data_IF_946732258371
#
_entry.id   IF_946732258371
#
_cell.length_a   1.000
_cell.length_b   1.000
_cell.length_c   1.000
_cell.angle_alpha   90.00
_cell.angle_beta   90.00
_cell.angle_gamma   90.00
#
_symmetry.space_group_name_H-M   'P 1'
#
loop_
_entity.id
_entity.type
_entity.pdbx_description
1 polymer ?
2 non-polymer ?
3 non-polymer ?
4 non-polymer ?
5 non-polymer ?
6 non-polymer ?
7 water ?
#
# COMPACT_ATOMS: atom_id res chain seq x y z
N UNK A 22 1.00 0.44 19.97
CA UNK A 22 0.79 -0.37 18.73
C UNK A 22 2.15 -0.70 18.13
N UNK A 23 2.27 -1.93 17.61
CA UNK A 23 3.54 -2.42 17.07
C UNK A 23 3.29 -2.93 15.67
N UNK A 24 4.26 -2.67 14.79
CA UNK A 24 4.16 -3.14 13.42
C UNK A 24 4.14 -4.64 13.41
N UNK A 25 3.15 -5.19 12.72
CA UNK A 25 3.05 -6.62 12.53
C UNK A 25 4.18 -7.06 11.59
N UNK A 26 4.86 -8.17 11.91
CA UNK A 26 5.94 -8.67 11.05
C UNK A 26 5.45 -8.87 9.61
N UNK A 27 6.12 -8.20 8.68
CA UNK A 27 5.72 -8.27 7.28
C UNK A 27 5.92 -9.64 6.66
N UNK A 28 6.84 -10.41 7.23
CA UNK A 28 7.09 -11.75 6.71
C UNK A 28 5.95 -12.72 6.91
N UNK A 29 5.01 -12.39 7.82
CA UNK A 29 3.78 -13.18 7.98
C UNK A 29 2.66 -12.75 7.04
N UNK A 30 2.93 -11.69 6.29
CA UNK A 30 1.95 -11.12 5.37
C UNK A 30 2.11 -11.61 3.94
N UNK A 31 1.04 -11.43 3.16
CA UNK A 31 1.12 -11.67 1.73
C UNK A 31 0.47 -10.50 1.03
N UNK A 32 1.21 -9.90 0.10
CA UNK A 32 0.72 -8.77 -0.67
C UNK A 32 0.26 -9.20 -2.06
N UNK A 33 -0.89 -8.66 -2.48
CA UNK A 33 -1.41 -8.87 -3.83
C UNK A 33 -1.90 -7.51 -4.31
N UNK A 34 -1.86 -7.27 -5.61
CA UNK A 34 -2.36 -5.97 -6.09
C UNK A 34 -3.19 -6.14 -7.34
N UNK A 35 -4.08 -5.18 -7.58
CA UNK A 35 -4.88 -5.21 -8.80
C UNK A 35 -4.03 -4.91 -10.04
N UNK A 36 -2.92 -4.18 -9.86
CA UNK A 36 -1.92 -3.94 -10.91
C UNK A 36 -0.53 -3.93 -10.26
N UNK A 37 0.45 -4.59 -10.89
CA UNK A 37 1.86 -4.51 -10.45
C UNK A 37 2.78 -4.55 -11.67
N UNK A 38 3.82 -3.71 -11.65
CA UNK A 38 4.80 -3.75 -12.70
C UNK A 38 5.70 -4.96 -12.40
N UNK A 39 6.08 -5.71 -13.46
CA UNK A 39 6.96 -6.86 -13.20
C UNK A 39 8.34 -6.46 -12.68
N UNK A 40 9.12 -7.43 -12.24
CA UNK A 40 10.40 -7.17 -11.63
C UNK A 40 11.49 -6.71 -12.60
N UNK A 41 11.75 -5.41 -12.64
CA UNK A 41 12.72 -4.88 -13.57
C UNK A 41 13.90 -4.30 -12.80
N UNK A 42 14.01 -4.71 -11.54
CA UNK A 42 15.01 -4.26 -10.64
C UNK A 42 14.41 -3.26 -9.69
N UNK A 43 14.13 -3.70 -8.49
CA UNK A 43 13.63 -2.78 -7.45
C UNK A 43 12.22 -2.18 -7.60
N UNK A 44 11.55 -2.61 -8.64
CA UNK A 44 10.12 -2.39 -8.82
C UNK A 44 9.65 -3.41 -9.85
N UNK A 45 8.37 -3.72 -9.90
CA UNK A 45 7.30 -3.10 -9.10
C UNK A 45 6.31 -4.10 -8.51
N UNK A 46 6.79 -5.30 -8.18
CA UNK A 46 5.90 -6.32 -7.61
C UNK A 46 5.30 -5.86 -6.30
N UNK A 47 4.03 -6.21 -6.10
CA UNK A 47 3.31 -5.90 -4.86
C UNK A 47 4.13 -6.33 -3.66
N UNK A 48 4.78 -7.49 -3.76
CA UNK A 48 5.49 -8.01 -2.62
C UNK A 48 6.65 -7.11 -2.17
N UNK A 49 7.09 -6.22 -3.07
CA UNK A 49 8.15 -5.27 -2.79
C UNK A 49 7.70 -4.20 -1.82
N UNK A 50 6.39 -4.06 -1.63
CA UNK A 50 5.83 -3.10 -0.63
C UNK A 50 5.95 -3.59 0.81
N UNK A 51 6.33 -4.86 1.01
CA UNK A 51 6.37 -5.41 2.36
C UNK A 51 7.61 -6.26 2.59
N UNK A 52 8.73 -5.87 1.96
CA UNK A 52 9.97 -6.65 2.05
C UNK A 52 11.02 -6.07 3.02
N UNK A 53 10.67 -4.96 3.68
CA UNK A 53 11.54 -4.28 4.63
C UNK A 53 12.65 -3.48 3.96
N UNK A 54 12.57 -3.33 2.64
CA UNK A 54 13.60 -2.64 1.87
C UNK A 54 13.07 -1.31 1.33
N UNK A 55 13.61 -0.20 1.84
CA UNK A 55 13.16 1.15 1.46
C UNK A 55 13.41 1.48 -0.02
N UNK A 56 14.37 0.79 -0.63
CA UNK A 56 14.73 1.04 -2.03
C UNK A 56 13.95 0.18 -3.02
N UNK A 57 13.10 -0.72 -2.51
CA UNK A 57 12.28 -1.52 -3.42
C UNK A 57 10.83 -1.09 -3.31
N UNK A 58 10.17 -0.99 -4.46
CA UNK A 58 8.77 -0.53 -4.47
C UNK A 58 7.76 -1.43 -5.20
N UNK A 59 6.52 -1.44 -4.72
CA UNK A 59 5.38 -1.80 -5.56
C UNK A 59 5.19 -0.62 -6.49
N UNK A 60 4.90 -0.88 -7.76
CA UNK A 60 4.50 0.19 -8.69
C UNK A 60 3.43 -0.39 -9.59
N UNK A 61 2.39 0.38 -9.89
CA UNK A 61 1.35 -0.12 -10.80
C UNK A 61 1.95 -0.32 -12.19
N UNK A 62 1.33 -1.20 -12.97
CA UNK A 62 1.86 -1.57 -14.28
C UNK A 62 1.91 -0.39 -15.23
N UNK A 63 3.01 -0.29 -15.99
CA UNK A 63 3.15 0.79 -16.99
C UNK A 63 4.03 0.49 -18.20
N UNK A 64 4.06 -0.77 -18.57
CA UNK A 64 4.21 -1.11 -20.01
C UNK A 64 3.04 -2.00 -20.55
N UNK A 65 1.88 -1.45 -20.96
CA UNK A 65 1.66 0.00 -20.90
C UNK A 65 0.92 0.31 -19.59
N UNK A 66 0.44 1.54 -19.45
CA UNK A 66 -0.16 2.02 -18.20
C UNK A 66 -1.50 1.35 -17.92
N UNK A 67 -1.66 0.87 -16.69
CA UNK A 67 -2.96 0.42 -16.18
C UNK A 67 -3.42 1.53 -15.26
N UNK A 68 -4.46 2.23 -15.68
CA UNK A 68 -4.87 3.48 -15.06
C UNK A 68 -5.43 3.27 -13.67
N UNK A 69 -5.30 4.29 -12.83
CA UNK A 69 -5.92 4.28 -11.51
C UNK A 69 -7.46 4.39 -11.65
N UNK A 70 -8.22 3.98 -10.62
CA UNK A 70 -7.79 3.40 -9.35
C UNK A 70 -7.19 2.00 -9.49
N UNK A 71 -6.24 1.74 -8.61
CA UNK A 71 -5.65 0.42 -8.40
C UNK A 71 -5.46 0.30 -6.90
N UNK A 72 -5.37 -0.94 -6.42
CA UNK A 72 -5.18 -1.18 -5.00
C UNK A 72 -4.12 -2.25 -4.72
N UNK A 73 -3.68 -2.24 -3.47
CA UNK A 73 -2.82 -3.31 -2.94
C UNK A 73 -3.45 -3.84 -1.65
N UNK A 74 -3.55 -5.16 -1.57
CA UNK A 74 -4.12 -5.83 -0.42
C UNK A 74 -3.05 -6.58 0.36
N UNK A 75 -3.05 -6.41 1.68
CA UNK A 75 -2.17 -7.14 2.56
C UNK A 75 -3.01 -8.14 3.37
N UNK A 76 -2.71 -9.41 3.16
CA UNK A 76 -3.25 -10.49 3.98
C UNK A 76 -2.34 -10.57 5.21
N UNK A 77 -2.89 -10.36 6.40
CA UNK A 77 -2.05 -10.08 7.58
C UNK A 77 -1.44 -11.30 8.25
N UNK A 78 -1.92 -12.47 7.87
CA UNK A 78 -1.49 -13.75 8.45
C UNK A 78 -2.27 -14.11 9.70
N UNK A 79 -3.32 -13.36 10.01
CA UNK A 79 -4.09 -13.62 11.22
C UNK A 79 -5.15 -12.57 11.42
N UNK A 80 -5.88 -12.67 12.54
CA UNK A 80 -6.89 -11.68 12.91
C UNK A 80 -6.33 -10.76 13.97
N UNK A 81 -6.34 -9.47 13.67
CA UNK A 81 -5.76 -8.47 14.56
C UNK A 81 -6.69 -7.29 14.72
N UNK A 82 -6.68 -6.70 15.90
CA UNK A 82 -7.37 -5.42 16.14
C UNK A 82 -6.37 -4.33 15.79
N UNK A 83 -6.46 -3.80 14.58
CA UNK A 83 -5.44 -2.85 14.10
C UNK A 83 -5.89 -1.42 14.32
N UNK A 84 -4.92 -0.50 14.41
CA UNK A 84 -5.24 0.89 14.70
C UNK A 84 -4.34 1.91 14.03
N UNK A 85 -3.36 1.44 13.27
CA UNK A 85 -2.51 2.35 12.53
C UNK A 85 -1.95 1.69 11.27
N UNK A 86 -1.78 2.51 10.23
CA UNK A 86 -1.24 2.07 8.93
C UNK A 86 -0.26 3.12 8.48
N UNK A 87 0.91 2.70 8.02
CA UNK A 87 1.89 3.66 7.47
C UNK A 87 2.23 3.35 6.02
N UNK A 88 2.34 4.43 5.25
CA UNK A 88 2.69 4.38 3.83
C UNK A 88 3.97 5.15 3.61
N UNK A 89 5.03 4.41 3.29
CA UNK A 89 6.31 5.04 2.94
C UNK A 89 6.48 5.12 1.41
N UNK A 90 6.45 6.34 0.85
CA UNK A 90 6.70 6.48 -0.58
C UNK A 90 8.10 6.09 -0.99
N UNK A 91 8.25 5.80 -2.28
CA UNK A 91 9.57 5.67 -2.88
C UNK A 91 10.42 6.88 -2.54
N UNK A 92 11.74 6.68 -2.55
CA UNK A 92 12.70 7.72 -2.20
C UNK A 92 13.23 8.39 -3.47
N UNK A 93 13.28 9.73 -3.46
CA UNK A 93 13.86 10.52 -4.54
C UNK A 93 12.85 10.91 -5.61
N UNK A 94 12.60 9.97 -6.52
CA UNK A 94 11.63 10.13 -7.61
C UNK A 94 10.20 10.18 -7.04
N UNK A 95 9.26 10.70 -7.81
CA UNK A 95 7.91 10.90 -7.28
C UNK A 95 6.82 10.08 -7.95
N UNK A 96 7.11 9.43 -9.07
CA UNK A 96 6.03 8.71 -9.77
C UNK A 96 5.33 7.70 -8.87
N UNK A 97 4.00 7.75 -8.85
CA UNK A 97 3.20 6.83 -8.04
C UNK A 97 2.99 7.27 -6.59
N UNK A 98 3.65 8.36 -6.17
CA UNK A 98 3.35 8.90 -4.81
C UNK A 98 1.83 9.13 -4.71
N UNK A 99 1.19 8.43 -3.79
CA UNK A 99 -0.27 8.41 -3.74
C UNK A 99 -0.79 9.71 -3.10
N UNK A 100 -1.75 10.34 -3.78
CA UNK A 100 -2.24 11.66 -3.38
C UNK A 100 -3.73 11.66 -3.01
N UNK A 101 -4.45 10.61 -3.39
CA UNK A 101 -5.84 10.46 -2.99
C UNK A 101 -6.04 8.97 -2.75
N UNK A 102 -6.46 8.63 -1.53
CA UNK A 102 -6.46 7.24 -1.07
C UNK A 102 -7.74 6.87 -0.36
N UNK A 103 -7.96 5.57 -0.28
CA UNK A 103 -8.86 5.01 0.72
C UNK A 103 -8.15 3.84 1.36
N UNK A 104 -8.45 3.59 2.63
CA UNK A 104 -7.94 2.42 3.33
C UNK A 104 -9.16 1.59 3.70
N UNK A 105 -9.12 0.30 3.40
CA UNK A 105 -10.25 -0.60 3.65
C UNK A 105 -9.75 -1.77 4.49
N UNK A 106 -10.64 -2.38 5.27
CA UNK A 106 -10.28 -3.58 6.01
C UNK A 106 -11.30 -4.68 5.72
N UNK A 107 -10.87 -5.93 5.90
CA UNK A 107 -11.74 -7.07 5.80
C UNK A 107 -11.43 -8.02 6.95
N UNK A 108 -12.49 -8.62 7.51
CA UNK A 108 -12.37 -9.68 8.50
C UNK A 108 -12.35 -11.06 7.84
N UNK A 109 -12.63 -11.10 6.54
CA UNK A 109 -12.84 -12.38 5.89
C UNK A 109 -12.15 -12.59 4.55
N UNK A 110 -11.53 -11.54 4.00
CA UNK A 110 -10.87 -11.63 2.71
C UNK A 110 -11.76 -11.37 1.51
N UNK A 111 -13.06 -11.25 1.77
CA UNK A 111 -14.11 -11.15 0.75
C UNK A 111 -14.79 -9.77 0.75
N UNK A 112 -15.26 -9.37 1.93
CA UNK A 112 -16.02 -8.14 2.10
C UNK A 112 -15.10 -7.10 2.72
N UNK A 113 -14.99 -5.95 2.07
CA UNK A 113 -14.12 -4.88 2.56
C UNK A 113 -14.96 -3.68 2.95
N UNK A 114 -14.51 -2.97 3.98
CA UNK A 114 -15.21 -1.77 4.40
C UNK A 114 -14.19 -0.64 4.56
N UNK A 115 -14.58 0.53 4.07
CA UNK A 115 -13.72 1.70 4.09
C UNK A 115 -13.57 2.21 5.54
N UNK A 116 -12.33 2.41 6.00
CA UNK A 116 -12.10 2.96 7.36
C UNK A 116 -11.37 4.30 7.38
N UNK A 117 -10.80 4.69 6.25
CA UNK A 117 -10.11 5.97 6.15
C UNK A 117 -10.06 6.38 4.68
N UNK A 118 -10.09 7.69 4.44
CA UNK A 118 -9.98 8.24 3.09
C UNK A 118 -9.51 9.69 3.23
N UNK A 119 -8.96 10.23 2.15
CA UNK A 119 -8.45 11.60 2.20
C UNK A 119 -7.46 11.88 1.09
N UNK A 120 -6.75 12.98 1.26
CA UNK A 120 -5.72 13.40 0.34
C UNK A 120 -4.38 13.38 1.04
N UNK A 121 -3.33 13.05 0.29
CA UNK A 121 -1.94 13.12 0.77
C UNK A 121 -1.17 14.08 -0.12
N UNK A 122 -0.24 14.82 0.48
CA UNK A 122 0.68 15.65 -0.30
C UNK A 122 1.60 14.72 -1.12
N UNK A 123 2.16 15.24 -2.21
CA UNK A 123 2.99 14.42 -3.10
C UNK A 123 4.47 14.29 -2.69
N UNK A 124 4.82 14.76 -1.50
CA UNK A 124 6.20 14.57 -1.03
C UNK A 124 6.48 13.09 -0.71
N UNK A 125 7.77 12.76 -0.59
CA UNK A 125 8.20 11.42 -0.18
C UNK A 125 8.05 11.12 1.30
N UNK A 126 7.41 12.02 2.05
CA UNK A 126 7.24 11.85 3.49
C UNK A 126 6.40 10.62 3.84
N UNK A 127 6.73 9.98 4.96
CA UNK A 127 5.87 8.92 5.51
C UNK A 127 4.47 9.47 5.73
N UNK A 128 3.47 8.72 5.28
CA UNK A 128 2.07 9.06 5.53
C UNK A 128 1.50 8.08 6.54
N UNK A 129 0.91 8.60 7.62
CA UNK A 129 0.47 7.77 8.72
C UNK A 129 -1.04 7.92 8.88
N UNK A 130 -1.75 6.79 8.95
CA UNK A 130 -3.20 6.78 9.20
C UNK A 130 -3.42 6.18 10.56
N UNK A 131 -4.10 6.92 11.42
CA UNK A 131 -4.43 6.42 12.76
C UNK A 131 -5.94 6.39 12.85
N UNK A 132 -6.48 5.27 13.32
CA UNK A 132 -7.93 5.05 13.36
C UNK A 132 -8.33 4.21 14.56
N UNK A 133 -9.63 4.14 14.81
CA UNK A 133 -10.15 3.40 15.95
C UNK A 133 -9.84 1.93 15.74
N UNK A 134 -9.55 1.22 16.83
CA UNK A 134 -9.19 -0.20 16.72
C UNK A 134 -10.28 -0.97 15.97
N UNK A 135 -9.86 -1.75 14.98
CA UNK A 135 -10.79 -2.53 14.17
C UNK A 135 -10.23 -3.92 13.84
N UNK A 136 -11.10 -4.93 13.90
CA UNK A 136 -10.70 -6.31 13.55
C UNK A 136 -10.49 -6.42 12.05
N UNK A 137 -9.38 -7.04 11.67
CA UNK A 137 -9.02 -7.24 10.27
C UNK A 137 -8.13 -8.47 10.11
N UNK A 138 -8.36 -9.22 9.04
CA UNK A 138 -7.41 -10.20 8.55
C UNK A 138 -6.73 -9.69 7.27
N UNK A 139 -7.30 -8.65 6.66
CA UNK A 139 -6.76 -8.04 5.43
C UNK A 139 -6.90 -6.54 5.53
N UNK A 140 -5.98 -5.84 4.88
CA UNK A 140 -6.04 -4.38 4.75
C UNK A 140 -5.79 -4.06 3.29
N UNK A 141 -6.61 -3.17 2.72
CA UNK A 141 -6.44 -2.77 1.32
C UNK A 141 -6.22 -1.27 1.18
N UNK A 142 -5.14 -0.89 0.49
CA UNK A 142 -4.85 0.51 0.19
C UNK A 142 -5.25 0.76 -1.25
N UNK A 143 -6.26 1.60 -1.42
CA UNK A 143 -6.76 2.00 -2.73
C UNK A 143 -6.14 3.34 -3.11
N UNK A 144 -5.40 3.35 -4.22
CA UNK A 144 -4.91 4.61 -4.79
C UNK A 144 -5.87 5.13 -5.86
N UNK A 145 -6.64 6.17 -5.52
CA UNK A 145 -7.51 6.84 -6.50
C UNK A 145 -6.72 7.76 -7.45
N UNK A 146 -5.73 8.45 -6.90
CA UNK A 146 -4.86 9.37 -7.65
C UNK A 146 -3.44 9.26 -7.11
N UNK A 147 -2.48 9.44 -8.01
CA UNK A 147 -1.08 9.39 -7.62
C UNK A 147 -0.27 10.07 -8.70
N UNK A 148 0.92 10.51 -8.31
CA UNK A 148 1.77 11.28 -9.20
C UNK A 148 2.02 10.55 -10.52
N UNK A 149 1.75 11.24 -11.63
CA UNK A 149 2.02 10.67 -12.93
C UNK A 149 0.91 9.77 -13.45
N UNK A 150 -0.11 9.54 -12.61
CA UNK A 150 -1.20 8.62 -12.91
C UNK A 150 -0.86 7.19 -12.53
N UNK A 151 0.15 7.03 -11.68
CA UNK A 151 0.59 5.70 -11.20
C UNK A 151 0.35 5.60 -9.70
N UNK A 152 0.52 4.40 -9.14
CA UNK A 152 0.62 4.24 -7.68
C UNK A 152 1.89 3.44 -7.37
N UNK A 153 2.60 3.88 -6.33
CA UNK A 153 3.78 3.13 -5.87
C UNK A 153 3.89 3.26 -4.34
N UNK A 154 4.66 2.36 -3.75
CA UNK A 154 4.85 2.30 -2.31
C UNK A 154 6.16 1.57 -2.03
N UNK A 155 7.04 2.19 -1.24
CA UNK A 155 8.27 1.53 -0.83
C UNK A 155 8.01 0.52 0.28
N UNK A 156 7.24 0.94 1.28
CA UNK A 156 6.96 0.08 2.45
C UNK A 156 5.62 0.42 3.05
N UNK A 157 4.82 -0.61 3.29
CA UNK A 157 3.53 -0.51 4.00
C UNK A 157 3.62 -1.30 5.28
N UNK A 158 3.15 -0.69 6.37
CA UNK A 158 3.16 -1.37 7.67
C UNK A 158 1.81 -1.21 8.34
N UNK A 159 1.42 -2.21 9.13
CA UNK A 159 0.14 -2.28 9.78
C UNK A 159 0.39 -2.56 11.26
N UNK A 160 -0.29 -1.81 12.12
CA UNK A 160 0.01 -1.81 13.56
C UNK A 160 -1.15 -2.32 14.38
N UNK A 161 -0.83 -3.14 15.38
CA UNK A 161 -1.83 -3.68 16.28
C UNK A 161 -1.31 -3.66 17.72
X LIG B 1 10.20 -2.26 -0.27
X LIG C 1 -6.63 -13.49 1.78
X LIG D 1 -23.97 -7.65 -3.45
X LIG E 1 -29.53 -5.10 0.18
X LIG F 1 -26.36 -4.83 -1.88
X LIG F 1 -26.33 -4.18 -0.81
X LIG F 1 -26.77 -4.35 -2.96
X LIG F 1 -25.85 -6.24 -1.88
X LIG F 1 -26.71 -7.22 -1.09
X LIG F 1 -27.37 -6.52 -0.03
X LIG F 1 -27.77 -7.94 -1.93
X LIG F 1 -27.55 -7.93 -3.42
X LIG F 1 -28.15 -7.09 -4.12
X LIG F 1 -26.78 -8.78 -3.92
X LIG F 1 -25.77 -8.23 -0.46
X LIG F 1 -25.03 -7.84 0.47
X LIG F 1 -25.74 -9.41 -0.88
X LIG G 1 11.72 3.17 -16.98
X LIG G 1 12.31 4.52 -16.95
X LIG G 1 13.49 4.56 -15.97
X LIG G 1 13.88 5.68 -15.60
X LIG G 1 11.27 5.53 -16.49
X LIG G 1 10.89 5.07 -15.17
X LIG G 1 13.98 3.48 -15.62
X LIG H 1 8.81 6.17 -15.01
X LIG H 1 10.17 6.08 -14.46
X LIG H 1 10.13 5.66 -12.96
X LIG H 1 11.48 5.49 -12.43
X LIG H 1 9.35 4.34 -12.83
X LIG H 1 9.30 3.95 -11.45
X LIG H 1 7.93 4.54 -13.38
X LIG H 1 7.24 5.54 -12.59
X LIG H 1 8.03 4.94 -14.87
X LIG H 1 6.68 5.19 -15.55
X LIG H 1 6.94 5.38 -16.95
X LIG H 1 12.15 6.46 -11.82
X LIG H 1 11.70 7.60 -11.65
X LIG H 1 13.54 6.08 -11.33
#
# INVERSE_FOLDING_TARGET
MGSSHHHHHHSSGLVPRGSHMASALPQGNMKATATSEHPDVGNEGLAKFAIDGKENTIWHTKYNPVEELPQSITLELGGSYEINKFTYLPRSGAKNGNITKYELHVSEDGNNFRKISEGNWDDSGSLKTLKFNSTKATHVKLVALEGVGGFASAAELNVFA
CA CA
NA NA
NA NA
NA NA
CIT C1 O1 O2 C2 C3 O7 C4 C5 O3 O4 C6 O5 O6
SER N CA C O CB OG OXT
A2G O5 C1 C2 N2 C3 O3 C4 O4 C5 C6 O6 C7 O7 C8
#
